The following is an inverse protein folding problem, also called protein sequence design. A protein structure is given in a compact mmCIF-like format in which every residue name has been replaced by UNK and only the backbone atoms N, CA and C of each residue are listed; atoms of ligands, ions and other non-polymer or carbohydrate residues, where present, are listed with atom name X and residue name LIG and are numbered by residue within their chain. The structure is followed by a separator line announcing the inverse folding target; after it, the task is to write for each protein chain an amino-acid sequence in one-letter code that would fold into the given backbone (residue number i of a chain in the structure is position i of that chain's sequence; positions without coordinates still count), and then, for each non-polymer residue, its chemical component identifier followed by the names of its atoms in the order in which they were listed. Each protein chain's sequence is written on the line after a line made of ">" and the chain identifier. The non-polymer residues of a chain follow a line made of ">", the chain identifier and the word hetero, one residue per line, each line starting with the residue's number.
data_IF_749320033142
#
_entry.id   IF_749320033142
#
_cell.length_a   1.000
_cell.length_b   1.000
_cell.length_c   1.000
_cell.angle_alpha   90.00
_cell.angle_beta   90.00
_cell.angle_gamma   90.00
#
_symmetry.space_group_name_H-M   'P 1'
#
loop_
_entity.id
_entity.type
_entity.pdbx_description
1 polymer ?
#
# COMPACT_ATOMS: atom_id res chain seq x y z
N UNK A 1 19.78 0.43 -19.93
CA UNK A 1 20.08 0.18 -18.50
C UNK A 1 19.43 -0.74 -17.37
N UNK A 2 19.66 -2.24 -16.37
CA UNK A 2 19.12 -2.33 -15.50
C UNK A 2 18.92 -1.87 -14.30
N UNK A 3 17.76 -1.13 -13.80
CA UNK A 3 17.84 -0.20 -13.05
C UNK A 3 18.08 -0.90 -11.44
N UNK A 4 18.74 -0.79 -10.64
CA UNK A 4 19.06 -1.29 -9.46
C UNK A 4 18.20 -0.89 -8.11
N UNK A 5 17.87 0.59 -7.94
CA UNK A 5 16.81 0.81 -6.72
C UNK A 5 15.88 1.53 -7.77
N UNK A 6 14.70 0.87 -7.97
CA UNK A 6 13.01 1.64 -8.60
C UNK A 6 12.50 2.93 -7.61
N UNK A 7 12.57 4.12 -8.45
CA UNK A 7 12.27 4.91 -7.76
C UNK A 7 10.90 5.79 -8.70
N UNK A 8 10.25 6.57 -7.50
CA UNK A 8 9.50 6.97 -8.54
C UNK A 8 8.33 6.46 -8.69
N UNK A 9 8.01 5.46 -8.99
CA UNK A 9 7.06 4.00 -8.60
C UNK A 9 6.86 3.03 -7.45
N UNK A 10 5.31 3.05 -6.73
CA UNK A 10 5.16 2.40 -6.01
C UNK A 10 6.35 0.61 -6.62
N UNK A 11 6.66 0.39 -5.15
CA UNK A 11 7.39 -1.43 -5.14
C UNK A 11 6.24 -2.10 -4.45
N UNK A 12 6.23 -3.45 -4.81
CA UNK A 12 5.81 -4.57 -3.75
C UNK A 12 6.74 -5.21 -3.82
N UNK A 13 6.08 -6.82 -3.20
CA UNK A 13 6.96 -7.98 -2.61
C UNK A 13 8.20 -7.67 -2.33
N UNK A 14 9.05 -8.45 -2.42
CA UNK A 14 10.08 -8.34 -2.08
C UNK A 14 11.18 -6.97 -2.61
N UNK A 15 10.70 -6.60 -3.61
CA UNK A 15 11.18 -5.12 -3.21
C UNK A 15 11.09 -3.78 -2.26
N UNK A 16 9.68 -4.43 -1.39
CA UNK A 16 9.25 -3.43 -0.28
C UNK A 16 9.82 -4.22 1.12
N UNK A 17 11.02 -3.49 1.80
CA UNK A 17 11.67 -3.79 2.74
C UNK A 17 11.14 -3.03 3.87
N UNK A 18 11.39 -4.52 4.69
CA UNK A 18 11.02 -3.54 6.29
C UNK A 18 9.85 -3.46 6.79
N UNK A 19 8.35 -3.60 6.22
CA UNK A 19 7.11 -2.93 6.25
C UNK A 19 6.18 -4.03 6.90
N UNK A 20 6.92 -5.56 6.71
CA UNK A 20 5.77 -6.90 7.55
C UNK A 20 5.44 -6.50 8.82
N UNK A 21 5.72 -5.93 9.83
CA UNK A 21 4.96 -5.92 11.17
C UNK A 21 3.68 -4.69 10.72
N UNK A 22 4.08 -3.58 10.11
CA UNK A 22 2.87 -2.80 9.68
C UNK A 22 1.98 -3.15 8.50
N UNK A 23 2.06 -4.14 7.94
CA UNK A 23 1.47 -4.70 6.77
C UNK A 23 0.92 -5.52 7.43
N UNK A 24 1.17 -6.94 8.44
CA UNK A 24 0.69 -7.60 8.90
C UNK A 24 -0.46 -6.83 9.98
N UNK A 25 0.29 -5.59 10.94
CA UNK A 25 -0.65 -4.98 11.89
C UNK A 25 -2.15 -4.96 11.17
N UNK A 26 -1.75 -4.08 10.00
CA UNK A 26 -2.86 -3.64 9.16
C UNK A 26 -3.46 -4.62 8.35
N UNK A 27 -3.16 -5.36 7.98
CA UNK A 27 -4.47 -6.47 7.55
C UNK A 27 -5.17 -6.96 8.78
N UNK A 28 -4.53 -7.65 9.80
CA UNK A 28 -5.56 -7.65 10.64
C UNK A 28 -6.64 -6.63 11.00
N UNK A 29 -6.27 -5.05 11.37
CA UNK A 29 -7.37 -3.90 11.66
C UNK A 29 -8.39 -4.21 10.13
N UNK A 30 -7.95 -4.25 9.47
CA UNK A 30 -8.52 -4.12 7.77
C UNK A 30 -9.32 -5.28 7.83
N UNK A 31 -9.61 -6.83 8.07
CA UNK A 31 -10.16 -7.65 8.10
C UNK A 31 -11.46 -7.47 9.60
N UNK A 32 -10.65 -6.96 10.30
CA UNK A 32 -11.38 -6.82 11.48
C UNK A 32 -12.54 -5.77 11.52
N UNK A 33 -12.65 -5.20 9.96
CA UNK A 33 -13.47 -4.04 9.67
C UNK A 33 -13.51 -2.99 10.02
N UNK A 34 -11.62 -2.52 10.30
CA UNK A 34 -11.75 -0.80 11.07
C UNK A 34 -11.25 -0.21 10.04
N UNK A 35 -11.52 1.30 10.28
CA UNK A 35 -11.02 2.17 9.38
C UNK A 35 -9.87 3.07 9.70
N UNK A 36 -8.94 2.77 8.70
CA UNK A 36 -7.19 2.78 9.17
C UNK A 36 -7.18 4.31 8.04
N UNK A 37 -6.06 4.92 8.57
CA UNK A 37 -5.83 5.94 7.87
C UNK A 37 -3.81 6.07 7.79
N UNK A 38 -3.31 5.51 7.14
CA UNK A 38 -2.16 6.13 6.95
C UNK A 38 -1.09 7.86 6.42
N UNK A 39 -0.54 7.83 7.72
CA UNK A 39 0.27 9.48 7.88
C UNK A 39 1.69 9.22 7.72
N UNK A 40 1.95 9.48 7.23
CA UNK A 40 3.39 9.84 6.72
C UNK A 40 3.88 10.71 5.87
N UNK A 41 4.99 11.32 5.80
CA UNK A 41 5.77 12.30 4.85
C UNK A 41 5.58 11.52 3.45
N UNK A 42 5.70 12.69 2.26
CA UNK A 42 5.78 12.14 1.08
C UNK A 42 7.10 11.02 0.77
N UNK A 43 6.65 10.02 -0.41
CA UNK A 43 7.85 9.17 -0.65
C UNK A 43 8.05 7.87 0.37
N UNK A 44 7.59 8.16 1.81
CA UNK A 44 7.28 7.18 2.60
C UNK A 44 6.85 5.64 2.36
N UNK A 45 6.34 5.00 0.79
CA UNK A 45 6.00 4.10 0.70
C UNK A 45 4.60 3.95 1.73
N UNK A 46 3.75 5.11 1.47
CA UNK A 46 2.13 4.83 1.75
C UNK A 46 1.16 3.75 0.58
N UNK A 47 1.55 4.39 -0.94
CA UNK A 47 1.32 4.05 -1.87
C UNK A 47 1.60 2.09 -2.00
N UNK A 48 3.00 1.99 -2.04
CA UNK A 48 3.20 0.42 -1.49
C UNK A 48 3.23 -0.12 0.08
N UNK A 49 2.33 0.21 1.16
CA UNK A 49 1.97 -0.45 1.91
C UNK A 49 0.40 -1.03 1.12
N UNK A 50 -0.07 -0.10 0.69
CA UNK A 50 -1.38 -0.50 -0.07
C UNK A 50 -1.71 -1.24 -0.83
N UNK A 51 -0.85 -1.30 -1.68
CA UNK A 51 -0.56 -1.80 -3.01
C UNK A 51 -0.37 -3.11 -2.48
N UNK A 52 0.66 -3.55 -1.47
CA UNK A 52 1.35 -4.69 -1.12
C UNK A 52 -0.03 -5.46 -0.26
N UNK A 53 -1.15 -4.48 0.60
CA UNK A 53 -1.70 -5.19 1.14
C UNK A 53 -2.72 -5.73 0.50
N UNK A 54 -3.69 -5.50 -0.78
CA UNK A 54 -4.54 -5.43 -1.90
C UNK A 54 -3.82 -6.52 -2.45
N UNK A 55 -2.56 -6.98 -3.31
CA UNK A 55 -1.77 -6.60 -4.45
C UNK A 55 -1.35 -8.72 -4.05
N UNK A 56 -0.55 -8.22 -2.76
CA UNK A 56 0.61 -9.37 -2.72
C UNK A 56 -0.45 -10.14 -1.51
N UNK A 57 -0.60 -9.51 -0.71
CA UNK A 57 -1.22 -10.62 0.66
C UNK A 57 -2.79 -10.88 0.48
N UNK A 58 -2.96 -10.72 -0.24
CA UNK A 58 -4.23 -10.96 -0.75
C UNK A 58 -5.58 -10.84 0.32
N UNK A 59 -5.49 -10.03 0.57
CA UNK A 59 -7.05 -9.74 1.48
C UNK A 59 -8.08 -9.48 0.92
N UNK A 60 -8.14 -8.88 -0.63
CA UNK A 60 -9.58 -8.10 -0.96
C UNK A 60 -9.24 -8.08 -2.20
N UNK A 61 -10.34 -8.88 -3.09
CA UNK A 61 -10.24 -8.95 -4.51
C UNK A 61 -10.69 -7.46 -4.95
N UNK A 62 -9.82 -6.87 -5.80
CA UNK A 62 -9.76 -5.80 -6.61
C UNK A 62 -11.21 -4.78 -6.86
N UNK A 63 -12.63 -5.94 -7.22
CA UNK A 63 -13.72 -5.72 -7.32
C UNK A 63 -14.70 -5.18 -6.40
N UNK A 64 -13.79 -5.31 -4.67
CA UNK A 64 -14.72 -4.52 -3.61
C UNK A 64 -14.19 -3.10 -3.52
N UNK A 65 -12.59 -2.87 -4.19
CA UNK A 65 -12.31 -1.46 -3.83
C UNK A 65 -12.09 -0.58 -5.04
N UNK A 66 -13.22 0.04 -5.75
CA UNK A 66 -13.10 1.05 -6.91
C UNK A 66 -12.88 2.57 -6.25
N UNK A 67 -13.71 2.55 -4.94
CA UNK A 67 -13.65 4.00 -4.57
C UNK A 67 -12.26 4.66 -3.73
N UNK A 68 -11.94 3.12 -3.23
CA UNK A 68 -10.34 3.75 -2.40
C UNK A 68 -9.31 3.95 -3.56
N UNK A 69 -8.88 3.54 -4.82
CA UNK A 69 -8.21 3.92 -5.44
C UNK A 69 -8.12 5.72 -6.22
N UNK A 70 -9.43 6.21 -5.73
CA UNK A 70 -10.00 7.43 -6.03
C UNK A 70 -9.36 8.22 -5.00
N UNK A 71 -9.11 7.69 -3.72
CA UNK A 71 -8.92 8.43 -2.74
C UNK A 71 -7.15 7.97 -2.67
N UNK A 72 -6.64 7.06 -3.03
CA UNK A 72 -4.88 7.12 -2.81
C UNK A 72 -4.33 8.26 -4.03
N UNK A 73 -4.99 7.80 -5.67
CA UNK A 73 -4.48 9.17 -6.16
C UNK A 73 -4.38 10.56 -6.23
N UNK A 74 -5.71 10.81 -4.77
CA UNK A 74 -6.06 12.10 -4.72
C UNK A 74 -5.23 12.52 -3.57
N UNK A 75 -4.67 11.60 -2.36
CA UNK A 75 -3.58 12.29 -1.65
C UNK A 75 -2.25 12.31 -2.49
N UNK A 76 -1.90 11.50 -3.70
CA UNK A 76 -0.71 11.56 -3.97
C UNK A 76 -0.79 13.20 -5.10
N UNK A 77 -1.71 13.58 -5.17
CA UNK A 77 -2.15 14.76 -6.10
C UNK A 77 -2.03 16.11 -5.23
N UNK A 78 -2.11 15.76 -4.39
CA UNK A 78 -1.57 17.38 -3.51
C UNK A 78 -0.42 17.85 -2.87
#
# INVERSE_FOLDING_TARGET
>A
MKQFFPYGKPVTGKELINREEIIDSTLGDIEGGQSIILASPRRYGKSSIILEIYVCNGGIEWSNFPEAVGYVLGIVGM
#
